data_IF_970658506949
#
_entry.id   IF_970658506949
#
_cell.length_a   1.000
_cell.length_b   1.000
_cell.length_c   1.000
_cell.angle_alpha   90.00
_cell.angle_beta   90.00
_cell.angle_gamma   90.00
#
_symmetry.space_group_name_H-M   'P 1'
#
loop_
_entity.id
_entity.type
_entity.pdbx_description
1 polymer ?
#
# COMPACT_ATOMS: atom_id res chain seq x y z
N UNK A 1 -111.52 7.74 59.36
CA UNK A 1 -111.09 7.70 57.97
C UNK A 1 -109.36 7.65 58.29
N UNK A 2 -108.23 6.92 58.81
CA UNK A 2 -107.30 6.89 59.06
C UNK A 2 -106.08 6.43 58.58
N UNK A 3 -105.55 7.14 57.55
CA UNK A 3 -104.50 6.35 56.50
C UNK A 3 -103.31 6.70 56.95
N UNK A 4 -102.74 5.43 57.95
CA UNK A 4 -101.89 5.62 57.91
C UNK A 4 -100.37 5.41 56.83
N UNK A 5 -99.58 6.37 56.78
CA UNK A 5 -98.45 6.59 55.89
C UNK A 5 -97.14 5.62 56.44
N UNK A 6 -96.73 4.67 55.76
CA UNK A 6 -95.60 4.19 56.02
C UNK A 6 -94.93 4.36 55.47
N UNK A 7 -93.38 5.10 55.98
CA UNK A 7 -92.32 6.11 55.70
C UNK A 7 -91.51 4.54 54.77
N UNK A 8 -91.36 4.69 53.52
CA UNK A 8 -90.25 4.03 52.80
C UNK A 8 -88.71 3.71 53.62
N UNK A 9 -88.38 2.56 54.08
CA UNK A 9 -87.12 2.19 54.42
C UNK A 9 -85.92 2.98 53.23
N UNK A 10 -85.19 3.62 53.17
CA UNK A 10 -84.16 4.07 52.81
C UNK A 10 -83.09 2.71 52.26
N UNK A 11 -82.74 2.28 51.50
CA UNK A 11 -81.88 1.55 51.31
C UNK A 11 -80.71 2.17 51.24
N UNK A 12 -79.63 1.46 51.90
CA UNK A 12 -78.38 2.08 52.45
C UNK A 12 -77.81 2.23 50.64
N UNK A 13 -77.27 2.94 50.04
CA UNK A 13 -76.35 2.34 48.82
C UNK A 13 -75.03 2.47 49.62
N UNK A 14 -74.45 0.80 49.50
CA UNK A 14 -73.30 0.37 50.01
C UNK A 14 -72.42 1.08 48.87
N UNK A 15 -71.70 2.31 49.74
CA UNK A 15 -70.68 2.82 49.21
C UNK A 15 -69.32 1.84 48.78
N UNK A 16 -69.40 1.24 47.76
CA UNK A 16 -68.32 0.55 47.73
C UNK A 16 -66.73 1.22 48.04
N UNK A 17 -65.93 0.84 48.59
CA UNK A 17 -64.72 1.30 48.56
C UNK A 17 -63.92 1.90 47.39
N UNK A 18 -63.50 2.62 47.31
CA UNK A 18 -62.87 3.38 46.10
C UNK A 18 -61.57 2.93 46.26
N UNK A 19 -61.15 2.20 45.32
CA UNK A 19 -60.38 1.37 44.73
C UNK A 19 -58.91 2.75 45.30
N UNK A 20 -58.39 2.46 45.94
CA UNK A 20 -56.85 3.02 46.49
C UNK A 20 -55.66 2.64 45.70
N UNK A 21 -55.75 1.32 45.37
CA UNK A 21 -54.92 1.13 44.28
C UNK A 21 -54.01 1.76 43.08
N UNK A 22 -54.79 2.42 42.51
CA UNK A 22 -54.47 3.01 41.36
C UNK A 22 -52.73 4.11 41.15
N UNK A 23 -52.87 4.62 43.00
CA UNK A 23 -51.56 5.21 43.22
C UNK A 23 -50.37 4.52 42.56
N UNK A 24 -50.53 3.25 43.97
CA UNK A 24 -49.09 2.51 44.03
C UNK A 24 -48.77 1.89 41.88
N UNK A 25 -50.00 1.77 41.40
CA UNK A 25 -49.49 1.38 40.21
C UNK A 25 -49.11 2.17 39.56
N UNK A 26 -49.32 3.61 39.09
CA UNK A 26 -48.65 4.54 38.50
C UNK A 26 -47.44 4.46 38.90
N UNK A 27 -46.81 4.68 40.09
CA UNK A 27 -45.73 4.55 40.36
C UNK A 27 -44.72 3.54 39.81
N UNK A 28 -45.24 2.64 40.22
CA UNK A 28 -44.58 1.50 39.55
C UNK A 28 -44.36 1.43 37.93
N UNK A 29 -45.14 1.89 37.17
CA UNK A 29 -45.07 2.22 35.82
C UNK A 29 -44.02 3.28 35.57
N UNK A 30 -43.90 4.58 36.42
CA UNK A 30 -43.34 5.44 36.09
C UNK A 30 -42.03 5.26 36.38
N UNK A 31 -41.52 4.25 37.28
CA UNK A 31 -40.56 3.83 37.80
C UNK A 31 -39.78 2.58 36.44
N UNK A 32 -40.68 1.77 36.10
CA UNK A 32 -40.37 0.64 34.85
C UNK A 32 -39.72 1.86 33.99
N UNK A 33 -40.80 2.95 33.29
CA UNK A 33 -40.43 3.43 32.32
C UNK A 33 -38.89 4.56 32.35
N UNK A 34 -38.73 4.74 33.47
CA UNK A 34 -37.17 5.69 33.87
C UNK A 34 -36.35 4.53 33.83
N UNK A 35 -36.38 3.37 33.80
CA UNK A 35 -35.32 2.02 34.17
C UNK A 35 -35.20 1.80 31.97
N UNK A 36 -36.33 1.74 31.58
CA UNK A 36 -36.51 1.44 30.15
C UNK A 36 -34.98 3.02 29.44
N UNK A 37 -35.88 4.13 29.58
CA UNK A 37 -34.95 5.48 29.23
C UNK A 37 -33.44 5.17 29.60
N UNK A 38 -33.31 4.62 30.84
CA UNK A 38 -31.85 4.36 31.42
C UNK A 38 -30.93 3.18 30.61
N UNK A 39 -32.16 2.53 30.22
CA UNK A 39 -31.53 1.74 28.99
C UNK A 39 -31.04 2.19 27.86
N UNK A 40 -32.17 2.52 27.38
CA UNK A 40 -31.56 2.90 26.18
C UNK A 40 -30.66 4.06 26.01
N UNK A 41 -30.69 5.07 27.18
CA UNK A 41 -29.22 5.95 27.22
C UNK A 41 -27.61 5.27 27.35
N UNK A 42 -28.47 3.76 27.84
CA UNK A 42 -26.77 2.74 28.18
C UNK A 42 -26.44 2.20 26.51
N UNK A 43 -27.42 1.79 25.84
CA UNK A 43 -27.42 1.39 24.06
C UNK A 43 -26.91 2.34 22.98
N UNK A 44 -26.90 3.75 23.70
CA UNK A 44 -27.08 4.58 22.57
C UNK A 44 -25.49 4.69 22.76
N UNK A 45 -24.63 4.83 24.21
CA UNK A 45 -23.36 4.99 24.78
C UNK A 45 -22.49 3.82 23.80
N UNK A 46 -23.35 2.85 24.17
CA UNK A 46 -22.53 1.77 23.70
C UNK A 46 -22.39 1.57 21.87
N UNK A 47 -23.55 1.76 21.14
CA UNK A 47 -23.46 2.30 19.81
C UNK A 47 -22.01 3.26 18.86
N UNK A 48 -22.20 4.28 20.28
CA UNK A 48 -21.34 5.31 19.69
C UNK A 48 -20.00 4.93 20.26
N UNK A 49 -19.67 4.27 21.56
CA UNK A 49 -18.08 3.25 21.46
C UNK A 49 -18.16 2.56 20.61
N UNK A 50 -18.82 1.59 19.89
CA UNK A 50 -18.28 0.58 18.95
C UNK A 50 -18.39 1.33 17.36
N UNK A 51 -18.95 2.59 17.03
CA UNK A 51 -18.75 3.45 16.27
C UNK A 51 -17.05 3.71 16.15
N UNK A 52 -17.19 4.55 17.11
CA UNK A 52 -15.82 5.01 17.67
C UNK A 52 -14.69 3.95 17.28
N UNK A 53 -14.95 2.64 18.05
CA UNK A 53 -13.75 1.75 17.61
C UNK A 53 -13.88 1.49 16.42
N UNK A 54 -14.95 1.28 15.55
CA UNK A 54 -15.02 0.69 14.23
C UNK A 54 -13.79 1.81 13.58
N UNK A 55 -14.07 3.21 13.54
CA UNK A 55 -13.14 4.10 12.76
C UNK A 55 -12.07 3.87 13.10
N UNK A 56 -11.38 3.91 14.60
CA UNK A 56 -10.42 3.60 14.68
C UNK A 56 -9.54 2.62 14.46
N UNK A 57 -9.93 1.11 14.43
CA UNK A 57 -10.06 0.32 13.61
C UNK A 57 -9.29 0.45 12.26
N UNK A 58 -10.16 1.15 11.23
CA UNK A 58 -10.46 1.57 9.83
C UNK A 58 -8.82 2.81 9.88
N UNK A 59 -8.45 3.81 10.83
CA UNK A 59 -7.41 4.20 10.88
C UNK A 59 -6.16 3.49 10.66
N UNK A 60 -6.38 2.70 11.82
CA UNK A 60 -5.31 1.46 12.27
C UNK A 60 -4.68 1.12 10.40
N UNK A 61 -5.55 0.24 9.76
CA UNK A 61 -5.64 -0.24 9.12
C UNK A 61 -4.85 0.47 7.68
N UNK A 62 -5.44 1.51 7.56
CA UNK A 62 -5.13 3.34 6.39
C UNK A 62 -3.42 3.23 6.51
N UNK A 63 -2.96 2.98 8.12
CA UNK A 63 -1.89 3.01 8.38
C UNK A 63 -0.75 2.46 8.01
N UNK A 64 -1.48 0.86 8.29
CA UNK A 64 -0.65 -0.02 8.36
C UNK A 64 -0.61 -0.45 6.49
N UNK A 65 -1.40 0.03 5.50
CA UNK A 65 -1.33 0.42 3.91
C UNK A 65 -0.07 1.36 3.68
N UNK A 66 0.09 2.47 4.75
CA UNK A 66 0.65 3.47 4.51
C UNK A 66 2.42 3.19 4.37
N UNK A 67 2.41 2.36 5.74
CA UNK A 67 3.52 1.63 6.21
C UNK A 67 4.24 0.80 5.30
N UNK A 68 3.42 0.08 4.56
CA UNK A 68 3.59 -0.75 3.66
C UNK A 68 3.90 -0.62 2.40
N UNK A 69 3.07 0.51 1.30
CA UNK A 69 3.66 1.33 0.29
C UNK A 69 5.37 2.22 0.27
N UNK A 70 5.20 2.95 1.79
CA UNK A 70 6.61 3.00 1.94
C UNK A 70 7.85 2.46 2.12
N UNK A 71 7.80 1.25 2.22
CA UNK A 71 8.35 0.20 2.50
C UNK A 71 8.91 -0.20 1.28
N UNK A 72 7.75 -0.66 0.08
CA UNK A 72 7.89 -0.92 -0.59
C UNK A 72 8.37 -0.19 -1.78
N UNK A 73 8.10 1.18 -1.42
CA UNK A 73 9.02 2.03 -2.39
C UNK A 73 10.28 2.06 -2.09
N UNK A 74 11.02 2.68 -0.76
CA UNK A 74 12.41 1.76 -0.18
C UNK A 74 12.74 0.85 -1.05
N UNK A 75 12.56 -0.05 -0.68
CA UNK A 75 13.05 -1.44 -1.20
C UNK A 75 12.95 -1.25 -2.97
N UNK A 76 11.95 -1.08 -3.88
CA UNK A 76 12.06 -0.48 -5.24
C UNK A 76 13.03 0.59 -5.09
N UNK A 77 13.75 1.52 -4.77
CA UNK A 77 14.65 2.05 -4.99
C UNK A 77 15.86 1.62 -4.41
N UNK A 78 16.36 0.75 -3.98
CA UNK A 78 17.25 -0.21 -3.34
C UNK A 78 17.50 -1.40 -4.62
N UNK A 79 16.64 -1.54 -5.25
CA UNK A 79 16.47 -2.60 -6.07
C UNK A 79 17.30 -1.73 -7.37
N UNK A 80 16.41 -0.27 -7.69
CA UNK A 80 16.78 -0.14 -8.82
C UNK A 80 18.70 0.47 -8.82
N UNK A 81 18.95 1.14 -8.06
CA UNK A 81 20.68 1.41 -7.67
C UNK A 81 21.48 0.58 -8.06
N UNK A 82 21.48 -0.86 -7.25
CA UNK A 82 22.09 -2.04 -7.85
C UNK A 82 21.95 -2.49 -9.44
N UNK A 83 20.57 -2.36 -9.96
CA UNK A 83 20.53 -2.48 -11.17
C UNK A 83 21.53 -1.63 -12.41
N UNK A 84 20.84 -0.25 -11.57
CA UNK A 84 22.29 0.67 -12.37
C UNK A 84 23.51 1.00 -12.69
N UNK A 85 24.07 0.60 -11.33
CA UNK A 85 25.61 0.13 -10.75
C UNK A 85 25.86 -1.59 -11.67
N UNK A 86 24.95 -2.29 -11.66
CA UNK A 86 25.65 -3.35 -12.42
C UNK A 86 25.41 -3.02 -13.98
N UNK A 87 24.99 -2.63 -14.65
CA UNK A 87 24.67 -1.81 -15.91
C UNK A 87 25.76 -1.08 -16.30
N UNK A 88 26.16 0.25 -15.47
CA UNK A 88 27.34 1.18 -14.97
C UNK A 88 28.86 -0.11 -15.17
N UNK A 89 28.37 -0.97 -14.40
CA UNK A 89 29.40 -1.56 -14.11
C UNK A 89 30.31 -2.87 -15.15
N UNK A 90 29.08 -2.78 -16.08
CA UNK A 90 29.13 -3.89 -17.65
C UNK A 90 29.52 -2.74 -18.45
N UNK A 91 29.48 -1.52 -18.54
CA UNK A 91 29.58 -0.61 -19.59
C UNK A 91 31.84 0.19 -19.12
N UNK A 92 31.69 -0.19 -17.87
CA UNK A 92 33.30 0.07 -17.91
C UNK A 92 34.33 -1.49 -18.02
N UNK A 93 33.57 -1.79 -17.94
CA UNK A 93 34.68 -3.48 -18.40
C UNK A 93 34.33 -3.90 -19.61
N UNK A 94 34.09 -2.85 -20.69
CA UNK A 94 34.26 -2.56 -22.25
C UNK A 94 35.69 -1.90 -22.27
N UNK A 95 36.33 -1.04 -21.36
CA UNK A 95 37.57 -0.19 -21.51
C UNK A 95 38.66 -1.11 -22.10
N UNK A 96 38.55 -0.85 -23.81
CA UNK A 96 39.08 -1.97 -24.20
C UNK A 96 40.76 -1.80 -24.35
N UNK A 97 41.21 -2.44 -24.09
CA UNK A 97 42.92 -2.91 -23.45
C UNK A 97 44.04 -2.77 -24.95
N UNK A 98 43.16 -2.58 -25.67
CA UNK A 98 43.76 -2.97 -27.17
C UNK A 98 43.50 -1.11 -27.38
N UNK A 99 44.75 -1.10 -27.89
CA UNK A 99 45.17 0.21 -29.71
C UNK A 99 44.72 -0.15 -30.45
N UNK A 100 44.62 0.19 -31.28
CA UNK A 100 44.39 0.57 -32.87
C UNK A 100 45.78 1.28 -33.02
N UNK A 101 46.67 0.46 -34.04
CA UNK A 101 47.93 0.91 -35.04
C UNK A 101 47.16 1.53 -36.03
N UNK A 102 47.31 3.14 -36.19
CA UNK A 102 46.79 4.37 -37.32
C UNK A 102 47.41 3.98 -38.20
N UNK A 103 48.48 3.33 -38.61
CA UNK A 103 48.95 2.70 -39.72
C UNK A 103 49.24 1.59 -40.70
N UNK A 104 48.65 0.63 -39.47
CA UNK A 104 48.28 -0.77 -39.94
C UNK A 104 46.31 -1.35 -39.77
N UNK A 105 45.91 -1.22 -40.06
CA UNK A 105 44.83 -1.44 -39.78
C UNK A 105 44.13 -2.95 -39.50
N UNK A 106 45.64 -3.77 -39.78
CA UNK A 106 45.81 -5.39 -39.64
C UNK A 106 46.35 -5.53 -38.01
N UNK A 107 46.84 -4.38 -37.40
CA UNK A 107 47.37 -4.44 -36.14
C UNK A 107 46.57 -3.69 -35.07
N UNK A 108 47.28 -4.28 -33.69
CA UNK A 108 46.88 -3.50 -32.49
C UNK A 108 47.83 -3.67 -31.56
N UNK A 109 47.71 -2.87 -30.63
CA UNK A 109 49.02 -3.10 -29.10
C UNK A 109 47.88 -3.52 -28.12
N UNK A 110 48.37 -4.44 -27.18
CA UNK A 110 47.98 -4.63 -25.81
C UNK A 110 48.76 -4.29 -24.54
N UNK A 111 47.89 -4.14 -23.30
CA UNK A 111 48.79 -3.94 -22.46
C UNK A 111 48.93 -5.42 -21.60
N UNK A 112 50.28 -5.96 -21.93
CA UNK A 112 50.42 -6.91 -21.17
C UNK A 112 51.10 -6.87 -19.74
N UNK A 113 50.52 -7.21 -18.68
CA UNK A 113 50.99 -6.97 -17.50
C UNK A 113 52.37 -7.45 -17.14
N UNK A 114 53.33 -6.27 -17.02
CA UNK A 114 54.94 -6.52 -16.62
C UNK A 114 55.53 -6.43 -17.53
N UNK A 115 55.30 -6.29 -19.50
CA UNK A 115 55.61 -6.50 -20.46
C UNK A 115 55.24 -4.84 -20.81
N UNK A 116 54.26 -4.28 -20.61
CA UNK A 116 53.93 -2.68 -21.37
C UNK A 116 52.96 -2.86 -22.45
N UNK A 117 53.02 -2.33 -23.48
CA UNK A 117 52.30 -2.75 -24.56
C UNK A 117 53.44 -3.44 -25.74
N UNK A 118 52.34 -4.59 -26.09
CA UNK A 118 52.50 -5.70 -27.37
C UNK A 118 51.78 -5.33 -28.24
N UNK A 119 52.81 -5.14 -29.34
CA UNK A 119 52.01 -4.96 -30.81
C UNK A 119 51.90 -6.38 -31.46
N UNK A 120 50.61 -6.58 -31.62
CA UNK A 120 49.87 -7.88 -32.34
C UNK A 120 49.14 -7.65 -33.93
N UNK A 121 49.27 -8.47 -34.29
CA UNK A 121 48.47 -8.56 -35.95
C UNK A 121 47.90 -9.32 -35.94
N UNK A 122 46.45 -9.14 -36.06
CA UNK A 122 45.14 -10.10 -36.72
C UNK A 122 45.32 -10.93 -37.46
N UNK A 123 44.45 -11.79 -37.74
CA UNK A 123 44.46 -12.90 -38.89
C UNK A 123 44.47 -12.20 -40.16
N UNK A 124 44.87 -13.08 -41.45
CA UNK A 124 45.06 -12.59 -42.75
C UNK A 124 43.11 -12.62 -43.01
N UNK A 125 43.05 -10.76 -43.20
CA UNK A 125 41.92 -10.58 -43.83
C UNK A 125 40.92 -10.01 -43.07
N UNK A 126 41.50 -10.04 -41.79
CA UNK A 126 40.65 -9.16 -40.50
C UNK A 126 41.27 -7.81 -40.30
N UNK A 127 40.61 -6.77 -39.07
CA UNK A 127 41.05 -5.90 -39.53
C UNK A 127 40.42 -5.65 -37.74
N UNK A 128 41.18 -4.68 -36.85
CA UNK A 128 41.23 -4.82 -35.34
C UNK A 128 39.83 -3.25 -35.48
N UNK A 129 39.34 -3.66 -34.86
CA UNK A 129 37.76 -2.73 -34.09
C UNK A 129 38.08 -2.37 -32.48
N UNK A 130 38.35 -0.91 -32.55
CA UNK A 130 38.18 -0.85 -31.09
C UNK A 130 36.60 -0.64 -30.57
N UNK A 131 35.83 -0.53 -31.18
CA UNK A 131 34.26 -0.43 -31.12
C UNK A 131 34.02 -1.77 -30.28
N UNK A 132 34.59 -2.65 -30.84
CA UNK A 132 34.39 -4.24 -29.86
C UNK A 132 35.68 -4.89 -29.41
N UNK A 133 36.57 -4.15 -29.32
CA UNK A 133 37.93 -4.85 -29.46
C UNK A 133 38.67 -5.86 -29.51
N UNK A 134 37.72 -5.84 -30.62
CA UNK A 134 38.55 -7.65 -31.29
C UNK A 134 38.77 -7.44 -33.19
N UNK A 135 39.10 -8.58 -33.68
CA UNK A 135 39.70 -8.23 -34.72
C UNK A 135 38.76 -9.15 -35.76
N UNK A 136 37.14 -8.37 -36.65
CA UNK A 136 36.54 -8.96 -37.35
C UNK A 136 37.14 -8.69 -39.16
N UNK A 137 36.11 -9.63 -39.70
CA UNK A 137 36.21 -9.11 -41.16
C UNK A 137 35.81 -8.30 -41.73
N UNK A 138 37.17 -7.55 -41.94
CA UNK A 138 36.51 -6.04 -42.73
C UNK A 138 36.16 -6.28 -43.89
N UNK A 139 35.09 -5.51 -44.44
CA UNK A 139 35.00 -5.47 -46.02
C UNK A 139 36.17 -4.90 -46.43
N UNK A 140 36.29 -5.39 -47.69
CA UNK A 140 37.50 -5.48 -48.65
C UNK A 140 37.38 -3.87 -49.29
N UNK A 141 38.40 -3.41 -48.63
CA UNK A 141 38.51 -1.88 -49.25
C UNK A 141 38.34 -2.00 -50.96
N UNK A 142 37.26 -1.65 -51.48
CA UNK A 142 37.14 -1.66 -53.02
C UNK A 142 38.25 -0.36 -53.57
N UNK A 143 39.49 -0.60 -53.29
CA UNK A 143 40.52 0.81 -54.05
C UNK A 143 39.76 0.40 -55.45
N UNK A 144 38.90 1.52 -55.69
CA UNK A 144 38.41 1.76 -57.12
C UNK A 144 39.85 2.42 -58.08
N UNK A 145 40.41 1.44 -58.60
CA UNK A 145 41.47 1.99 -59.23
C UNK A 145 40.99 3.38 -60.17
N UNK A 146 40.04 3.07 -60.53
CA UNK A 146 39.55 3.78 -61.91
C UNK A 146 39.13 5.82 -61.31
N UNK A 147 39.80 6.35 -60.68
CA UNK A 147 40.10 7.71 -60.53
C UNK A 147 41.36 8.11 -60.94
N UNK A 148 41.60 7.81 -62.41
CA UNK A 148 42.77 8.77 -62.42
C UNK A 148 42.27 9.69 -63.38
#
# INVERSE_FOLDING_TARGET
>A
MDQRFRPKRAMNVDKKPVLSGSASMREAFERERERDRERERREEREREREREERERERERERERERREIERREREGESKGDRERERVIGREREIACDKEAVATERGKFRQRVPGNGWVEMSCAEGTVFRQDTCDCEYGEPVIIDKNTI
#
